data_IF_252834810469
#
_entry.id   IF_252834810469
#
_cell.length_a   1.000
_cell.length_b   1.000
_cell.length_c   1.000
_cell.angle_alpha   90.00
_cell.angle_beta   90.00
_cell.angle_gamma   90.00
#
_symmetry.space_group_name_H-M   'P 1'
#
loop_
_entity.id
_entity.type
_entity.pdbx_description
1 polymer ?
#
# COMPACT_ATOMS: atom_id res chain seq x y z
N UNK A 1 -25.94 11.14 3.18
CA UNK A 1 -25.75 10.78 4.74
C UNK A 1 -25.14 9.92 4.65
N UNK A 2 -23.61 10.39 5.55
CA UNK A 2 -22.30 9.83 5.39
C UNK A 2 -22.74 8.63 6.22
N UNK A 3 -21.87 7.41 5.60
CA UNK A 3 -21.95 5.76 6.44
C UNK A 3 -21.26 6.18 7.29
N UNK A 4 -21.68 6.30 8.31
CA UNK A 4 -20.80 6.08 9.83
C UNK A 4 -20.58 4.56 10.04
N UNK A 5 -20.32 3.96 9.18
CA UNK A 5 -19.27 2.35 9.44
C UNK A 5 -18.38 2.64 9.85
N UNK A 6 -17.34 3.90 9.66
CA UNK A 6 -15.71 3.35 10.12
C UNK A 6 -15.55 5.04 10.62
N UNK A 7 -14.96 5.37 11.70
CA UNK A 7 -14.60 7.06 12.21
C UNK A 7 -13.11 6.81 12.55
N UNK A 8 -12.57 8.50 12.36
CA UNK A 8 -11.03 8.50 12.60
C UNK A 8 -10.51 7.76 13.59
N UNK A 9 -11.62 8.24 14.80
CA UNK A 9 -10.68 7.23 16.11
C UNK A 9 -10.81 5.91 16.26
N UNK A 10 -11.55 5.02 15.26
CA UNK A 10 -11.44 3.62 14.97
C UNK A 10 -9.99 3.46 14.30
N UNK A 11 -9.97 4.37 12.94
CA UNK A 11 -8.87 3.94 12.04
C UNK A 11 -7.24 4.76 13.08
N UNK A 12 -7.58 5.81 13.74
CA UNK A 12 -6.10 6.16 14.68
C UNK A 12 -6.26 5.65 16.02
N UNK A 13 -6.54 4.24 16.18
CA UNK A 13 -6.79 3.34 18.08
C UNK A 13 -5.05 2.33 17.18
N UNK A 14 -4.71 2.59 18.40
CA UNK A 14 -3.33 1.99 18.02
C UNK A 14 -3.78 0.52 18.64
N UNK A 15 -3.10 -0.30 17.79
CA UNK A 15 -3.17 -2.13 18.58
C UNK A 15 -2.27 -2.91 17.95
N UNK A 16 -1.85 -4.11 18.15
CA UNK A 16 -1.20 -5.17 18.21
C UNK A 16 -1.05 -5.76 16.94
N UNK A 17 -0.04 -6.22 16.32
CA UNK A 17 -0.21 -6.70 14.66
C UNK A 17 -1.58 -7.56 14.43
N UNK A 18 -1.99 -8.59 15.35
CA UNK A 18 -3.04 -9.22 15.17
C UNK A 18 -4.53 -8.69 15.10
N UNK A 19 -4.53 -8.18 16.43
CA UNK A 19 -5.62 -6.92 16.20
C UNK A 19 -5.99 -6.22 15.33
N UNK A 20 -4.78 -5.74 14.74
CA UNK A 20 -5.16 -4.03 13.56
C UNK A 20 -5.54 -5.28 12.47
N UNK A 21 -4.65 -6.64 12.40
CA UNK A 21 -5.23 -7.03 10.95
C UNK A 21 -6.72 -7.83 11.15
N UNK A 22 -7.10 -8.38 12.77
CA UNK A 22 -8.10 -9.07 12.59
C UNK A 22 -9.60 -7.95 12.72
N UNK A 23 -9.22 -6.58 13.18
CA UNK A 23 -9.72 -5.58 13.67
C UNK A 23 -10.25 -4.99 11.45
N UNK A 24 -9.24 -4.99 11.00
CA UNK A 24 -9.32 -5.03 9.38
C UNK A 24 -10.39 -6.15 9.03
N UNK A 25 -9.93 -6.86 8.58
CA UNK A 25 -10.98 -7.73 8.15
C UNK A 25 -12.61 -7.82 8.45
N UNK A 26 -12.28 -7.73 9.75
CA UNK A 26 -13.92 -7.07 10.26
C UNK A 26 -14.77 -6.46 9.64
N UNK A 27 -13.72 -5.42 9.76
CA UNK A 27 -14.17 -3.82 9.48
C UNK A 27 -14.35 -3.87 8.20
N UNK A 28 -14.11 -4.47 7.43
CA UNK A 28 -14.04 -4.76 5.35
C UNK A 28 -15.34 -5.55 5.17
N UNK A 29 -15.55 -6.39 6.03
CA UNK A 29 -16.46 -7.48 6.22
C UNK A 29 -17.60 -6.55 6.45
N UNK A 30 -17.72 -5.61 7.56
CA UNK A 30 -18.73 -5.24 7.93
C UNK A 30 -19.58 -3.85 6.85
N UNK A 31 -18.14 -3.24 6.07
CA UNK A 31 -18.66 -2.75 5.16
C UNK A 31 -19.02 -2.67 4.51
N UNK A 32 -18.51 -3.86 3.14
CA UNK A 32 -19.17 -4.79 2.27
C UNK A 32 -20.36 -5.30 2.26
N UNK A 33 -20.81 -5.84 3.85
CA UNK A 33 -22.28 -6.09 4.07
C UNK A 33 -23.14 -5.46 4.20
N UNK A 34 -22.77 -4.23 4.53
CA UNK A 34 -23.99 -3.11 4.84
C UNK A 34 -24.69 -2.85 3.79
N UNK A 35 -24.08 -2.12 2.65
CA UNK A 35 -25.06 -1.48 1.68
C UNK A 35 -24.37 -1.66 0.33
N UNK A 36 -24.95 -1.30 -0.69
CA UNK A 36 -23.98 -1.13 -2.22
C UNK A 36 -23.49 0.01 -1.96
N UNK A 37 -23.78 1.43 -1.40
CA UNK A 37 -22.71 2.30 -0.98
C UNK A 37 -21.53 2.38 -0.41
N UNK A 38 -21.99 1.27 0.47
CA UNK A 38 -20.46 0.62 1.51
C UNK A 38 -19.94 -0.29 0.35
N UNK A 39 -19.95 -1.22 -0.56
CA UNK A 39 -19.59 -2.04 -0.94
C UNK A 39 -18.96 -1.07 -2.09
N UNK A 40 -19.15 0.19 -2.74
CA UNK A 40 -19.04 0.77 -4.25
C UNK A 40 -17.61 1.94 -3.14
N UNK A 41 -18.03 2.26 -1.77
CA UNK A 41 -16.73 3.05 -1.19
C UNK A 41 -15.73 2.43 -0.80
N UNK A 42 -15.59 0.87 -0.86
CA UNK A 42 -14.52 0.27 -0.75
C UNK A 42 -14.01 -0.38 -1.82
N UNK A 43 -14.62 -0.50 -2.67
CA UNK A 43 -13.99 -0.59 -4.05
C UNK A 43 -13.53 0.42 -4.69
N UNK A 44 -13.38 1.46 -4.62
CA UNK A 44 -13.48 2.92 -5.13
C UNK A 44 -12.33 3.65 -4.39
N UNK A 45 -12.31 3.24 -3.16
CA UNK A 45 -11.68 4.04 -1.86
C UNK A 45 -12.14 5.27 -1.80
N UNK A 46 -13.14 5.54 -1.59
CA UNK A 46 -13.92 6.88 -1.61
C UNK A 46 -14.02 7.39 0.12
N UNK A 47 -14.14 8.26 0.85
CA UNK A 47 -14.10 8.59 1.95
C UNK A 47 -12.70 7.85 3.05
N UNK A 48 -13.37 7.77 4.20
CA UNK A 48 -12.46 6.85 5.22
C UNK A 48 -11.91 5.29 4.82
N UNK A 49 -12.94 4.87 3.93
CA UNK A 49 -12.21 3.59 2.98
C UNK A 49 -11.42 3.73 2.23
N UNK A 50 -10.50 4.81 2.02
CA UNK A 50 -9.25 5.09 1.51
C UNK A 50 -8.45 4.93 2.05
N UNK A 51 -8.45 5.48 3.49
CA UNK A 51 -7.29 5.22 4.56
C UNK A 51 -7.39 3.70 4.69
N UNK A 52 -8.81 3.29 5.11
CA UNK A 52 -8.35 2.26 5.26
C UNK A 52 -7.55 0.47 4.42
N UNK A 53 -7.97 1.10 3.52
CA UNK A 53 -7.65 0.13 2.12
C UNK A 53 -6.34 0.66 1.62
N UNK A 54 -5.75 1.69 1.51
CA UNK A 54 -4.41 2.76 1.50
C UNK A 54 -3.54 2.66 2.35
N UNK A 55 -3.75 2.64 3.70
CA UNK A 55 -2.96 3.04 4.57
C UNK A 55 -2.57 1.68 5.76
N UNK A 56 -4.33 1.72 6.26
CA UNK A 56 -4.34 0.77 7.24
C UNK A 56 -4.16 -1.25 6.98
N UNK A 57 -4.22 -1.43 5.98
CA UNK A 57 -4.68 -3.01 5.13
C UNK A 57 -2.82 -3.36 4.93
N UNK A 58 -2.07 -2.20 4.29
CA UNK A 58 -0.48 -2.29 4.19
C UNK A 58 -0.04 -2.52 5.22
N UNK A 59 -1.06 -1.32 6.13
CA UNK A 59 0.27 -1.51 8.17
C UNK A 59 -0.19 -3.19 8.41
N UNK A 60 -1.22 -3.43 8.77
CA UNK A 60 -2.27 -4.74 9.20
C UNK A 60 -0.74 -5.90 8.78
N UNK A 61 -0.59 -5.97 6.75
CA UNK A 61 -0.04 -7.02 6.65
C UNK A 61 1.30 -6.42 6.82
N UNK A 62 2.21 -5.62 6.97
CA UNK A 62 3.50 -5.77 7.40
C UNK A 62 3.42 -5.89 8.92
N UNK A 63 2.67 -5.54 9.93
CA UNK A 63 2.39 -6.56 11.17
C UNK A 63 2.88 -7.55 11.36
N UNK A 64 1.96 -7.82 10.44
CA UNK A 64 1.25 -9.47 10.90
C UNK A 64 3.06 -10.48 10.65
N UNK A 65 3.92 -9.70 8.95
CA UNK A 65 4.89 -10.35 8.67
C UNK A 65 6.27 -9.99 9.28
N UNK A 66 6.08 -9.20 9.59
CA UNK A 66 7.57 -8.66 10.64
C UNK A 66 7.54 -8.74 11.60
N UNK A 67 6.43 -9.38 12.49
CA UNK A 67 6.32 -9.43 14.19
C UNK A 67 5.60 -10.46 14.30
N UNK A 68 4.78 -10.91 13.48
CA UNK A 68 3.38 -11.73 13.65
C UNK A 68 3.02 -11.70 15.44
N UNK A 69 2.23 -12.58 15.59
CA UNK A 69 1.35 -12.58 16.62
C UNK A 69 2.21 -12.24 18.04
N UNK A 70 2.68 -11.15 18.42
CA UNK A 70 2.98 -10.36 19.51
C UNK A 70 2.01 -9.45 20.00
N UNK A 71 2.06 -9.26 21.89
CA UNK A 71 1.16 -8.17 22.25
C UNK A 71 2.60 -7.04 22.66
N UNK A 72 3.70 -7.09 22.41
CA UNK A 72 5.01 -6.53 22.86
C UNK A 72 5.30 -5.15 21.36
N UNK A 73 4.52 -5.25 20.53
CA UNK A 73 4.36 -4.25 19.70
C UNK A 73 3.29 -4.01 18.76
N UNK A 74 3.48 -2.43 19.05
CA UNK A 74 2.17 -1.43 18.97
C UNK A 74 2.00 -0.72 17.32
N UNK A 75 1.22 -0.74 16.58
CA UNK A 75 0.73 -0.26 15.86
C UNK A 75 -0.21 0.90 15.57
N UNK A 76 0.40 2.30 15.13
CA UNK A 76 -0.31 3.32 15.57
C UNK A 76 -0.81 3.66 14.52
N UNK A 77 -1.83 3.96 13.66
CA UNK A 77 -2.25 4.44 12.32
C UNK A 77 -1.95 6.20 13.00
N UNK A 78 -2.25 7.20 11.76
CA UNK A 78 -2.00 8.42 11.94
C UNK A 78 -2.52 8.58 10.87
N UNK A 79 -3.60 9.91 10.75
CA UNK A 79 -4.08 10.43 10.28
C UNK A 79 -4.23 12.06 10.33
N UNK A 80 -3.32 12.83 8.98
CA UNK A 80 -3.15 14.43 9.33
C UNK A 80 -2.17 14.76 8.16
N UNK A 81 -1.50 15.42 8.52
CA UNK A 81 -0.78 16.52 7.88
C UNK A 81 0.77 16.35 8.01
N UNK A 82 1.28 15.24 8.67
CA UNK A 82 2.84 14.96 8.93
C UNK A 82 3.51 14.11 8.21
N UNK A 83 4.18 14.12 7.49
CA UNK A 83 4.95 13.00 6.55
C UNK A 83 5.34 11.44 6.93
N UNK A 84 4.92 11.21 7.71
CA UNK A 84 4.18 9.56 8.00
C UNK A 84 3.08 8.77 8.35
N UNK A 85 2.45 7.61 7.76
CA UNK A 85 1.37 7.50 8.19
C UNK A 85 1.22 6.45 9.56
N UNK A 86 2.32 6.24 9.95
CA UNK A 86 1.76 5.39 11.14
C UNK A 86 3.01 5.45 11.90
N UNK A 87 3.02 5.21 13.35
CA UNK A 87 3.64 4.81 14.73
C UNK A 87 4.12 3.91 14.65
N UNK A 88 5.45 3.01 14.70
CA UNK A 88 5.78 1.63 15.76
C UNK A 88 6.08 1.58 16.80
N UNK A 89 5.55 1.23 17.62
CA UNK A 89 6.56 1.12 18.95
C UNK A 89 6.66 -0.51 19.29
N UNK A 90 8.18 -0.80 19.72
CA UNK A 90 8.46 -2.08 19.89
C UNK A 90 9.17 -2.01 21.81
N UNK A 91 7.97 -2.55 22.08
CA UNK A 91 8.35 -2.99 23.70
C UNK A 91 9.04 -4.07 23.99
N UNK A 92 10.02 -5.08 22.81
CA UNK A 92 10.65 -6.02 22.81
C UNK A 92 11.87 -5.58 24.00
N UNK A 93 12.42 -4.50 23.53
CA UNK A 93 13.76 -3.83 23.48
C UNK A 93 13.92 -3.32 24.68
N UNK A 94 14.51 -2.47 25.70
CA UNK A 94 14.29 -1.75 27.12
C UNK A 94 15.46 -0.72 26.48
N UNK A 95 15.92 1.05 26.38
CA UNK A 95 14.28 1.16 26.65
C UNK A 95 13.10 1.21 25.53
N UNK A 96 12.13 0.94 25.02
CA UNK A 96 11.05 0.68 24.37
C UNK A 96 11.59 1.24 23.09
N UNK A 97 11.68 0.96 22.00
CA UNK A 97 12.44 1.42 20.31
C UNK A 97 10.78 2.15 20.05
N UNK A 98 11.03 3.14 19.08
CA UNK A 98 10.17 3.48 18.16
C UNK A 98 10.43 4.27 17.06
N UNK A 99 9.40 3.76 16.02
CA UNK A 99 10.16 4.30 14.76
C UNK A 99 8.55 4.64 14.02
N UNK A 100 8.98 5.41 12.91
CA UNK A 100 7.54 6.27 11.99
C UNK A 100 7.60 4.82 10.80
N UNK A 101 6.46 5.36 9.90
CA UNK A 101 6.64 4.71 9.02
C UNK A 101 5.37 5.60 7.60
N UNK A 102 6.22 5.36 6.58
CA UNK A 102 5.37 5.87 5.42
C UNK A 102 5.11 4.80 4.80
N UNK A 103 3.70 4.79 4.55
CA UNK A 103 3.02 4.19 3.08
C UNK A 103 2.86 4.73 1.76
N UNK A 104 3.55 3.65 0.85
CA UNK A 104 3.17 4.03 -0.27
C UNK A 104 2.59 2.70 -1.13
N UNK A 105 1.52 2.76 -2.43
CA UNK A 105 1.34 1.60 -2.93
C UNK A 105 1.53 1.69 -4.58
N UNK A 106 1.87 0.64 -4.75
CA UNK A 106 1.57 0.22 -6.06
C UNK A 106 1.26 0.25 -7.32
N UNK A 107 0.68 1.22 -7.37
CA UNK A 107 -0.61 0.89 -8.17
C UNK A 107 -0.82 1.77 -9.45
N UNK A 108 -1.78 1.61 -10.57
CA UNK A 108 -2.05 2.27 -11.91
C UNK A 108 -2.51 3.35 -11.58
N UNK A 109 -2.23 4.37 -10.50
CA UNK A 109 -2.64 5.39 -10.53
C UNK A 109 -4.73 5.95 -10.57
N UNK A 110 -4.71 6.76 -11.86
CA UNK A 110 -5.65 6.93 -12.26
C UNK A 110 -6.91 5.65 -12.63
N UNK A 111 -5.71 5.06 -13.72
CA UNK A 111 -6.31 3.55 -14.22
C UNK A 111 -6.88 2.81 -13.40
N UNK A 112 -6.34 2.81 -12.28
CA UNK A 112 -7.12 1.66 -11.43
C UNK A 112 -8.34 1.90 -10.96
N UNK A 113 -8.51 3.13 -10.70
CA UNK A 113 -9.92 4.11 -9.91
C UNK A 113 -10.18 3.89 -11.13
N UNK A 114 -10.66 4.25 -12.48
CA UNK A 114 -11.34 4.02 -13.61
C UNK A 114 -11.85 2.53 -14.25
N UNK A 115 -10.66 1.42 -13.64
CA UNK A 115 -10.97 0.12 -13.66
C UNK A 115 -12.08 -0.83 -12.97
N UNK A 116 -11.43 0.02 -11.51
CA UNK A 116 -12.64 -0.81 -10.33
C UNK A 116 -14.01 0.27 -10.47
N UNK A 117 -14.07 1.35 -10.83
CA UNK A 117 -15.20 2.08 -11.28
C UNK A 117 -16.28 1.08 -12.67
N UNK A 118 -15.43 0.68 -13.79
CA UNK A 118 -15.62 -0.20 -15.07
C UNK A 118 -15.96 -1.09 -14.00
N UNK A 119 -15.31 -1.59 -13.26
CA UNK A 119 -15.82 -3.03 -12.60
C UNK A 119 -17.41 -3.13 -11.90
N UNK A 120 -17.30 -1.92 -11.06
CA UNK A 120 -18.27 -1.73 -10.28
C UNK A 120 -19.63 -1.90 -11.13
N UNK A 121 -19.80 -0.59 -12.39
CA UNK A 121 -20.73 -0.63 -13.20
C UNK A 121 -21.02 -1.54 -14.01
N UNK A 122 -19.92 -2.80 -14.22
CA UNK A 122 -20.75 -3.78 -15.42
C UNK A 122 -20.27 -5.24 -14.67
N UNK A 123 -19.79 -5.62 -13.76
CA UNK A 123 -19.29 -6.71 -12.71
C UNK A 123 -18.17 -7.48 -13.09
N UNK A 124 -17.60 -7.06 -14.51
CA UNK A 124 -16.74 -7.85 -15.20
C UNK A 124 -16.07 -7.23 -15.60
N UNK A 125 -14.33 -6.64 -16.01
CA UNK A 125 -13.15 -6.00 -16.73
C UNK A 125 -12.33 -7.03 -16.64
N UNK A 126 -11.69 -6.87 -18.01
CA UNK A 126 -10.49 -7.09 -18.28
C UNK A 126 -9.16 -6.78 -16.82
N UNK A 127 -8.43 -7.40 -16.91
CA UNK A 127 -7.61 -6.41 -15.43
C UNK A 127 -6.17 -5.91 -16.67
N UNK A 128 -5.87 -6.45 -17.34
CA UNK A 128 -5.17 -6.08 -18.60
C UNK A 128 -5.53 -5.23 -19.59
N UNK A 129 -6.99 -4.81 -19.73
CA UNK A 129 -7.07 -4.27 -20.74
C UNK A 129 -6.69 -3.10 -20.61
N UNK A 130 -6.82 -1.89 -21.97
CA UNK A 130 -6.27 -0.46 -21.77
C UNK A 130 -7.44 0.10 -21.52
N UNK A 131 -6.99 1.09 -20.32
CA UNK A 131 -8.56 1.83 -19.89
C UNK A 131 -8.42 3.24 -20.78
N UNK A 132 -9.36 3.60 -21.11
CA UNK A 132 -9.89 4.92 -21.43
C UNK A 132 -11.09 5.54 -21.24
N UNK A 133 -11.27 6.96 -20.67
CA UNK A 133 -12.12 7.81 -20.74
C UNK A 133 -12.63 8.89 -21.56
N UNK A 134 -14.02 8.89 -21.66
CA UNK A 134 -14.71 10.34 -21.85
C UNK A 134 -15.69 11.26 -21.27
N UNK A 135 -15.55 12.06 -21.24
CA UNK A 135 -15.91 13.36 -20.42
C UNK A 135 -15.63 13.21 -19.16
N UNK A 136 -16.13 14.19 -17.81
CA UNK A 136 -15.69 14.40 -16.82
C UNK A 136 -16.91 13.94 -15.75
N UNK A 137 -16.14 13.80 -14.43
CA UNK A 137 -17.15 13.47 -13.24
C UNK A 137 -18.79 14.45 -13.28
N UNK A 138 -19.08 15.89 -14.01
CA UNK A 138 -19.43 16.97 -13.99
C UNK A 138 -20.41 16.85 -15.08
N UNK A 139 -19.84 16.18 -16.04
CA UNK A 139 -20.88 15.81 -17.74
C UNK A 139 -20.95 14.78 -18.05
N UNK A 140 -20.76 13.67 -17.14
CA UNK A 140 -21.25 12.40 -16.82
C UNK A 140 -19.87 11.67 -17.33
N UNK A 141 -18.89 10.64 -16.69
CA UNK A 141 -17.67 9.97 -17.13
C UNK A 141 -18.10 8.85 -17.43
N UNK A 142 -18.12 8.42 -18.86
CA UNK A 142 -17.76 7.16 -19.35
C UNK A 142 -16.43 6.88 -19.82
N UNK A 143 -16.36 5.15 -18.80
CA UNK A 143 -15.30 4.36 -19.08
C UNK A 143 -15.50 3.15 -19.70
N UNK A 144 -14.67 3.03 -20.12
CA UNK A 144 -14.08 1.95 -20.83
C UNK A 144 -12.68 0.88 -21.16
N UNK A 145 -13.00 -0.21 -20.86
CA UNK A 145 -12.10 -1.04 -20.39
C UNK A 145 -11.98 -2.00 -21.81
N UNK A 146 -10.65 -2.33 -22.79
CA UNK A 146 -10.60 -3.15 -23.69
C UNK A 146 -10.24 -4.43 -23.22
N UNK A 147 -11.00 -5.48 -24.10
CA UNK A 147 -11.02 -6.86 -23.82
C UNK A 147 -9.23 -7.02 -24.06
N UNK A 148 -8.98 -7.31 -23.03
CA UNK A 148 -6.60 -7.93 -23.29
C UNK A 148 -6.69 -8.93 -22.20
N UNK A 149 -5.40 -10.08 -22.85
CA UNK A 149 -4.52 -10.48 -21.59
C UNK A 149 -3.32 -9.80 -21.96
N UNK A 150 -2.40 -9.82 -21.18
CA UNK A 150 -1.00 -9.44 -20.49
C UNK A 150 -0.48 -10.70 -20.75
N UNK A 151 0.38 -10.89 -21.09
CA UNK A 151 1.59 -12.10 -20.95
C UNK A 151 2.07 -11.82 -19.77
N UNK A 152 2.18 -13.39 -18.90
CA UNK A 152 2.24 -13.07 -17.53
C UNK A 152 3.96 -12.40 -17.16
N UNK A 153 4.53 -12.32 -17.92
CA UNK A 153 6.12 -11.38 -17.98
C UNK A 153 6.01 -10.05 -18.10
N UNK A 154 5.07 -9.50 -19.28
CA UNK A 154 4.69 -8.38 -19.08
C UNK A 154 4.06 -7.54 -18.52
N UNK A 155 3.48 -7.91 -17.40
CA UNK A 155 2.13 -7.82 -16.65
C UNK A 155 3.55 -7.92 -15.45
N UNK A 156 3.96 -8.85 -14.98
CA UNK A 156 5.32 -8.77 -13.53
C UNK A 156 5.98 -7.69 -14.06
N UNK A 157 6.92 -7.42 -15.42
CA UNK A 157 7.54 -6.17 -15.43
C UNK A 157 6.75 -5.27 -15.38
N UNK A 158 5.66 -4.52 -15.64
CA UNK A 158 4.64 -3.86 -14.96
C UNK A 158 4.68 -3.13 -13.95
N UNK A 159 4.35 -4.84 -12.85
CA UNK A 159 4.82 -4.73 -11.46
C UNK A 159 6.04 -3.98 -11.00
N UNK A 160 6.81 -4.22 -11.64
CA UNK A 160 8.02 -4.19 -10.86
C UNK A 160 8.39 -2.54 -11.82
N UNK A 161 7.79 -2.18 -12.53
CA UNK A 161 8.08 -0.53 -12.67
C UNK A 161 7.27 -0.10 -12.34
N UNK A 162 5.50 -0.50 -11.56
CA UNK A 162 4.84 0.66 -10.47
C UNK A 162 5.62 0.42 -9.13
N UNK A 163 6.44 -0.65 -8.71
CA UNK A 163 6.91 -0.11 -7.35
C UNK A 163 8.18 0.85 -7.32
N UNK A 164 9.15 0.80 -8.79
CA UNK A 164 9.73 1.90 -9.22
C UNK A 164 9.53 2.99 -9.02
N UNK A 165 8.21 3.53 -9.38
CA UNK A 165 7.76 4.40 -9.77
C UNK A 165 7.07 5.25 -8.38
N UNK A 166 6.76 3.82 -7.63
CA UNK A 166 6.12 4.01 -6.17
C UNK A 166 7.46 4.40 -5.48
N UNK A 167 8.71 4.37 -5.42
CA UNK A 167 9.62 4.54 -5.16
C UNK A 167 10.40 5.88 -5.17
N UNK A 168 10.21 5.85 -6.46
CA UNK A 168 10.84 7.63 -6.85
C UNK A 168 9.31 8.59 -6.97
N UNK A 169 8.39 8.65 -6.06
CA UNK A 169 7.90 9.50 -5.31
C UNK A 169 7.80 9.74 -4.00
N UNK A 170 8.83 9.06 -3.73
CA UNK A 170 9.47 9.34 -2.10
C UNK A 170 10.48 10.15 -1.59
N UNK A 171 11.57 10.01 -3.25
CA UNK A 171 12.43 10.52 -3.38
C UNK A 171 12.64 12.38 -3.10
N UNK A 172 13.65 12.70 -2.44
CA UNK A 172 13.91 13.79 -2.03
C UNK A 172 13.14 14.40 -1.11
N UNK A 173 11.52 13.98 -0.47
CA UNK A 173 10.99 14.13 0.62
C UNK A 173 11.93 14.34 1.66
N UNK A 174 11.48 15.27 3.14
CA UNK A 174 12.03 14.99 4.52
C UNK A 174 11.15 14.50 5.23
N UNK A 175 11.70 13.41 6.03
CA UNK A 175 10.69 12.70 7.20
C UNK A 175 11.62 12.97 8.30
N UNK A 176 10.99 11.93 9.44
CA UNK A 176 11.34 11.89 11.19
C UNK A 176 12.62 10.99 10.81
N UNK A 177 13.48 11.36 11.35
CA UNK A 177 14.62 10.42 11.60
C UNK A 177 13.74 9.10 12.14
N UNK A 178 14.27 7.60 11.64
CA UNK A 178 13.82 6.55 11.28
C UNK A 178 12.63 6.19 11.05
N UNK A 179 11.94 7.11 9.98
CA UNK A 179 11.21 6.46 9.67
C UNK A 179 11.45 5.34 8.37
N UNK A 180 10.79 4.25 8.18
CA UNK A 180 10.94 3.40 7.28
C UNK A 180 9.48 3.62 6.04
N UNK A 181 10.23 2.82 5.06
CA UNK A 181 9.45 3.32 3.69
C UNK A 181 8.03 1.86 3.63
N UNK A 182 7.05 1.67 3.57
CA UNK A 182 6.24 0.52 2.85
C UNK A 182 5.78 0.45 1.73
N UNK A 183 6.47 -0.52 0.60
CA UNK A 183 6.04 0.10 -0.89
C UNK A 183 5.16 -1.40 -0.89
N UNK A 184 3.49 -0.95 -0.77
CA UNK A 184 2.61 -1.85 -1.23
C UNK A 184 1.86 -2.27 -2.26
N UNK A 185 1.64 -3.76 -2.59
CA UNK A 185 1.55 -3.98 -4.08
C UNK A 185 0.69 -5.02 -3.71
N UNK A 186 -0.17 -5.57 -5.03
CA UNK A 186 -0.73 -6.66 -5.26
C UNK A 186 0.45 -7.85 -5.76
N UNK A 187 0.48 -8.75 -5.61
CA UNK A 187 1.78 -9.80 -5.70
C UNK A 187 0.40 -10.99 -5.69
N UNK A 188 0.13 -10.89 -7.64
CA UNK A 188 -0.95 -12.21 -7.47
C UNK A 188 0.00 -13.07 -8.35
N UNK A 189 -0.60 -14.68 -7.33
CA UNK A 189 -0.43 -15.61 -7.36
C UNK A 189 -0.53 -16.06 -8.67
N UNK A 190 -0.97 -15.73 -9.28
CA UNK A 190 -1.38 -16.43 -10.92
C UNK A 190 -0.18 -15.51 -11.99
N UNK A 191 0.71 -14.83 -11.67
CA UNK A 191 1.52 -14.38 -12.68
C UNK A 191 3.47 -13.88 -11.66
N UNK A 192 3.09 -13.08 -10.46
CA UNK A 192 4.15 -12.60 -9.98
C UNK A 192 5.30 -13.53 -9.31
N UNK A 193 4.79 -15.17 -8.40
CA UNK A 193 5.49 -15.42 -7.98
C UNK A 193 6.26 -16.47 -9.23
N UNK A 194 5.91 -16.57 -10.36
CA UNK A 194 6.19 -17.80 -11.47
C UNK A 194 7.15 -16.43 -12.07
N UNK A 195 7.04 -15.62 -12.48
CA UNK A 195 8.17 -15.04 -13.08
C UNK A 195 9.16 -14.01 -12.49
N UNK A 196 8.83 -13.35 -11.07
CA UNK A 196 9.49 -12.75 -10.34
C UNK A 196 9.57 -13.60 -8.91
N UNK A 197 10.57 -14.40 -9.52
CA UNK A 197 11.31 -15.08 -7.78
C UNK A 197 11.67 -13.72 -6.86
N UNK A 198 12.19 -14.38 -5.68
CA UNK A 198 12.99 -13.71 -4.91
C UNK A 198 14.41 -13.10 -5.23
N UNK A 199 14.79 -13.60 -5.77
CA UNK A 199 16.22 -13.25 -6.45
C UNK A 199 16.16 -11.83 -7.94
N UNK A 200 15.14 -12.33 -8.59
CA UNK A 200 14.59 -11.55 -9.57
C UNK A 200 14.14 -10.15 -8.64
N UNK A 201 13.66 -10.54 -7.73
CA UNK A 201 13.05 -9.32 -6.98
C UNK A 201 14.14 -8.06 -6.02
N UNK A 202 15.07 -9.16 -5.43
CA UNK A 202 16.20 -8.32 -5.16
C UNK A 202 17.22 -7.71 -5.86
N UNK A 203 17.34 -8.33 -7.11
CA UNK A 203 18.19 -7.84 -8.07
C UNK A 203 17.82 -6.52 -8.72
N UNK A 204 16.36 -6.53 -8.38
CA UNK A 204 15.98 -5.47 -9.69
C UNK A 204 15.66 -4.03 -8.11
N UNK A 205 15.46 -4.57 -6.90
CA UNK A 205 15.22 -3.37 -5.93
C UNK A 205 16.53 -2.95 -5.99
N UNK A 206 18.28 -4.04 -5.99
CA UNK A 206 19.17 -3.63 -5.76
C UNK A 206 19.40 -2.64 -6.91
N UNK A 207 19.32 -3.02 -7.98
CA UNK A 207 20.02 -2.01 -9.30
C UNK A 207 19.06 -0.83 -9.46
N UNK A 208 17.64 -0.53 -9.25
CA UNK A 208 16.63 0.47 -9.34
C UNK A 208 16.25 0.86 -7.85
N UNK A 209 16.29 0.51 -6.86
CA UNK A 209 15.36 1.05 -5.69
C UNK A 209 16.49 1.38 -4.92
N UNK A 210 17.52 1.31 -4.46
CA UNK A 210 18.51 1.63 -3.32
C UNK A 210 19.68 2.56 -3.71
N UNK A 211 19.63 2.28 -5.37
CA UNK A 211 20.05 3.68 -6.00
C UNK A 211 18.96 5.02 -6.02
N UNK A 212 17.96 5.35 -5.34
CA UNK A 212 17.43 6.70 -5.26
C UNK A 212 18.07 7.22 -4.04
N UNK A 213 17.90 9.03 -3.78
CA UNK A 213 17.99 9.17 -2.67
C UNK A 213 16.98 9.47 -2.02
N UNK A 214 16.79 7.99 -1.11
CA UNK A 214 15.59 7.66 -0.08
C UNK A 214 15.49 8.22 1.06
N UNK A 215 15.07 9.07 1.66
CA UNK A 215 15.62 9.19 2.79
C UNK A 215 14.92 8.56 3.98
N UNK A 216 15.14 7.05 4.16
CA UNK A 216 14.01 6.19 5.07
C UNK A 216 15.11 5.31 5.68
N UNK A 217 15.21 5.04 6.82
CA UNK A 217 16.09 4.05 7.64
C UNK A 217 15.91 2.55 6.96
N UNK A 218 14.80 2.00 6.46
CA UNK A 218 14.27 0.45 5.73
C UNK A 218 13.42 0.75 5.04
N UNK A 219 13.38 0.54 3.65
CA UNK A 219 12.33 -0.07 2.78
C UNK A 219 11.66 -1.46 2.94
N UNK A 220 10.57 -1.48 3.11
CA UNK A 220 9.80 -2.42 2.93
C UNK A 220 9.01 -2.82 1.90
N UNK A 221 8.88 -4.11 1.11
CA UNK A 221 8.16 -4.19 0.23
C UNK A 221 7.08 -5.58 0.16
N UNK A 222 5.94 -5.21 0.48
CA UNK A 222 5.22 -5.57 0.99
C UNK A 222 3.83 -5.77 0.28
N UNK A 223 3.94 -7.09 -0.34
CA UNK A 223 2.90 -7.92 -1.41
C UNK A 223 1.47 -8.21 -0.65
N UNK A 224 0.41 -8.27 -1.02
CA UNK A 224 -1.00 -8.36 -0.02
C UNK A 224 -0.84 -10.11 0.02
N UNK A 225 -0.37 -11.18 -0.73
CA UNK A 225 -0.59 -12.18 -0.06
C UNK A 225 0.75 -13.11 0.27
N UNK A 226 1.83 -12.78 -0.33
CA UNK A 226 3.71 -13.55 -0.29
C UNK A 226 4.47 -13.03 0.23
N UNK A 227 4.73 -11.71 -0.51
CA UNK A 227 6.07 -11.02 -0.65
C UNK A 227 6.35 -10.52 0.47
N UNK A 228 7.04 -10.25 1.12
CA UNK A 228 7.15 -9.77 2.66
C UNK A 228 9.48 -9.87 2.18
N UNK A 229 9.78 -8.31 1.65
CA UNK A 229 11.11 -8.35 2.01
C UNK A 229 11.50 -6.99 3.15
N UNK A 230 12.85 -7.08 3.44
CA UNK A 230 13.03 -5.72 4.04
C UNK A 230 14.58 -5.42 3.58
N UNK A 231 14.59 -4.35 3.10
CA UNK A 231 16.42 -4.09 2.64
C UNK A 231 16.53 -2.66 3.66
N UNK A 232 17.92 -2.60 4.11
CA UNK A 232 18.32 -1.43 4.88
C UNK A 232 18.87 -0.73 3.84
N UNK A 233 18.10 1.01 4.30
CA UNK A 233 18.91 1.90 3.35
C UNK A 233 20.14 2.86 4.24
N UNK A 234 21.25 2.39 3.43
CA UNK A 234 22.57 3.38 4.18
C UNK A 234 22.27 4.77 4.43
N UNK A 235 22.32 5.50 4.94
CA UNK A 235 22.26 6.66 5.36
C UNK A 235 23.27 7.44 4.72
N UNK A 236 22.94 8.06 3.39
CA UNK A 236 23.93 9.16 3.36
C UNK A 236 24.84 9.85 3.75
N UNK A 237 26.07 9.09 4.23
CA UNK A 237 27.34 10.09 4.83
C UNK A 237 27.29 11.23 4.16
N UNK A 238 26.87 12.36 4.55
CA UNK A 238 26.81 13.96 4.43
C UNK A 238 28.48 13.85 4.66
N UNK A 239 29.18 13.57 3.58
CA UNK A 239 30.46 14.04 3.07
C UNK A 239 30.35 16.03 3.49
N UNK A 240 30.59 15.94 4.85
CA UNK A 240 30.39 17.33 4.97
C UNK A 240 32.24 17.61 4.27
N UNK A 241 32.34 18.43 3.27
CA UNK A 241 33.54 18.99 2.66
C UNK A 241 33.18 20.18 3.59
N UNK A 242 34.42 20.25 4.24
CA UNK A 242 35.55 21.47 5.12
C UNK A 242 36.63 21.77 4.06
#
# INVERSE_FOLDING_TARGET
MSDESISIEELTKERTPSELLSWFKQKDDQIYNSSDEGRKALRLHEGLTKQLMEEILPLAKFGERKFGDTNKVLLKPVIGNQNYDAVVTDLRTQPASQFYVEITQSHEGENQYLRSLALYNRGLVSPYGKVSKKGTKRTGLKVSVESGGAYVEEAAKDDLKRILVAAERKKGKDYPANTSLIIFFFDDISHFPRVVDDAHLDDFVNRNILKLDLRFSTLYLVGLDHVFREYSLAKSSNITKQ
#
